data_IF_597469974585
#
_entry.id   IF_597469974585
#
_cell.length_a   1.000
_cell.length_b   1.000
_cell.length_c   1.000
_cell.angle_alpha   90.00
_cell.angle_beta   90.00
_cell.angle_gamma   90.00
#
_symmetry.space_group_name_H-M   'P 1'
#
loop_
_entity.id
_entity.type
_entity.pdbx_description
1 polymer ?
#
# COMPACT_ATOMS: atom_id res chain seq x y z
N UNK A 1 -43.34 22.31 5.16
CA UNK A 1 -42.77 22.41 4.03
C UNK A 1 -42.28 20.60 4.11
N UNK A 2 -42.55 19.92 2.99
CA UNK A 2 -42.16 18.32 3.73
C UNK A 2 -41.23 17.99 2.13
N UNK A 3 -39.61 17.79 2.60
CA UNK A 3 -38.64 17.39 2.14
C UNK A 3 -38.61 16.26 1.07
N UNK A 4 -38.51 16.34 -0.05
CA UNK A 4 -39.00 14.83 -0.80
C UNK A 4 -37.66 14.05 -0.43
N UNK A 5 -38.23 12.80 -0.71
CA UNK A 5 -37.24 11.75 -0.02
C UNK A 5 -35.78 11.44 -1.20
N UNK A 6 -36.56 11.85 -2.61
CA UNK A 6 -35.24 11.78 -3.82
C UNK A 6 -34.51 12.72 -3.42
N UNK A 7 -34.81 13.60 -3.22
CA UNK A 7 -33.23 14.96 -3.55
C UNK A 7 -32.30 14.45 -2.21
N UNK A 8 -32.53 13.92 -1.14
CA UNK A 8 -31.30 13.27 0.05
C UNK A 8 -30.58 12.57 -0.89
N UNK A 9 -30.92 11.60 -1.34
CA UNK A 9 -30.30 10.20 -2.31
C UNK A 9 -29.30 10.92 -3.46
N UNK A 10 -29.77 12.03 -3.82
CA UNK A 10 -28.93 12.41 -4.80
C UNK A 10 -28.06 12.88 -4.19
N UNK A 11 -28.23 13.93 -3.03
CA UNK A 11 -27.10 14.37 -2.54
C UNK A 11 -26.03 13.74 -1.70
N UNK A 12 -26.63 12.66 -1.39
CA UNK A 12 -25.85 11.39 -0.58
C UNK A 12 -24.68 10.15 -1.70
N UNK A 13 -24.89 10.15 -2.91
CA UNK A 13 -24.40 10.03 -3.97
C UNK A 13 -23.72 10.84 -4.49
N UNK A 14 -23.81 12.65 -4.25
CA UNK A 14 -22.75 13.40 -4.78
C UNK A 14 -21.52 13.28 -3.98
N UNK A 15 -22.27 13.33 -2.88
CA UNK A 15 -21.30 13.09 -1.57
C UNK A 15 -19.87 12.53 -1.40
N UNK A 16 -21.02 10.36 -1.87
CA UNK A 16 -19.90 9.67 -1.72
C UNK A 16 -19.31 9.96 -2.68
N UNK A 17 -19.49 10.20 -4.35
CA UNK A 17 -18.49 10.38 -5.58
C UNK A 17 -17.73 11.13 -5.45
N UNK A 18 -17.70 12.52 -4.92
CA UNK A 18 -17.15 13.41 -4.66
C UNK A 18 -15.64 13.26 -3.06
N UNK A 19 -16.28 12.60 -2.64
CA UNK A 19 -15.24 11.58 -1.45
C UNK A 19 -14.24 10.75 -2.36
N UNK A 20 -14.95 9.72 -2.80
CA UNK A 20 -14.15 8.91 -3.95
C UNK A 20 -13.04 9.33 -4.73
N UNK A 21 -13.37 10.49 -5.40
CA UNK A 21 -12.81 11.51 -6.26
C UNK A 21 -11.72 12.15 -5.15
N UNK A 22 -12.16 12.61 -4.90
CA UNK A 22 -10.99 13.58 -3.57
C UNK A 22 -9.85 12.56 -3.14
N UNK A 23 -10.38 11.33 -2.59
CA UNK A 23 -9.20 9.87 -2.29
C UNK A 23 -8.60 9.26 -3.28
N UNK A 24 -9.61 9.19 -4.34
CA UNK A 24 -8.83 9.10 -5.54
C UNK A 24 -7.23 9.98 -5.77
N UNK A 25 -7.73 11.14 -6.03
CA UNK A 25 -6.67 12.23 -6.24
C UNK A 25 -5.53 12.33 -5.31
N UNK A 26 -6.36 12.20 -3.81
CA UNK A 26 -5.01 11.99 -3.12
C UNK A 26 -4.02 10.79 -2.95
N UNK A 27 -4.59 9.78 -3.37
CA UNK A 27 -4.17 9.12 -3.28
C UNK A 27 -3.07 8.67 -4.44
N UNK A 28 -3.29 9.11 -5.65
CA UNK A 28 -2.21 9.60 -6.65
C UNK A 28 -1.40 10.34 -6.58
N UNK A 29 -1.89 11.59 -6.04
CA UNK A 29 -0.80 12.60 -5.44
C UNK A 29 0.38 11.98 -4.22
N UNK A 30 -0.08 11.02 -3.72
CA UNK A 30 0.72 10.60 -2.17
C UNK A 30 1.92 9.52 -3.07
N UNK A 31 1.20 8.93 -4.43
CA UNK A 31 2.15 8.12 -4.91
C UNK A 31 3.16 9.03 -5.67
N UNK A 32 2.43 9.69 -6.42
CA UNK A 32 3.17 11.26 -7.23
C UNK A 32 4.77 11.31 -6.05
N UNK A 33 3.98 12.09 -5.34
CA UNK A 33 4.89 12.70 -4.11
C UNK A 33 6.12 11.51 -3.66
N UNK A 34 5.46 10.26 -3.44
CA UNK A 34 6.89 9.35 -3.06
C UNK A 34 8.18 9.26 -4.54
N UNK A 35 7.50 9.05 -5.44
CA UNK A 35 8.50 8.61 -6.62
C UNK A 35 9.18 10.14 -6.59
N UNK A 36 8.54 11.05 -6.58
CA UNK A 36 9.26 12.44 -6.38
C UNK A 36 10.45 12.77 -5.26
N UNK A 37 9.91 12.15 -4.29
CA UNK A 37 10.87 12.16 -3.16
C UNK A 37 12.17 11.05 -3.91
N UNK A 38 11.93 9.95 -4.12
CA UNK A 38 12.98 9.21 -4.96
C UNK A 38 13.78 9.10 -5.71
N UNK A 39 13.28 9.97 -6.47
CA UNK A 39 14.24 11.13 -7.68
C UNK A 39 15.16 12.05 -7.01
N UNK A 40 14.48 12.83 -6.31
CA UNK A 40 15.41 13.77 -5.41
C UNK A 40 16.46 13.34 -4.79
N UNK A 41 15.93 12.27 -3.92
CA UNK A 41 16.62 11.25 -2.48
C UNK A 41 18.18 10.67 -3.58
N UNK A 42 18.03 10.56 -5.01
CA UNK A 42 19.03 9.57 -5.83
C UNK A 42 20.30 11.00 -6.16
N UNK A 43 18.91 11.99 -6.63
CA UNK A 43 19.94 13.03 -7.32
C UNK A 43 20.47 13.57 -6.41
N UNK A 44 20.43 13.73 -4.88
CA UNK A 44 21.41 14.17 -3.62
C UNK A 44 22.23 13.14 -3.32
N UNK A 45 22.19 11.62 -3.48
CA UNK A 45 23.36 11.12 -3.43
C UNK A 45 24.21 11.22 -4.28
N UNK A 46 24.07 10.93 -6.01
CA UNK A 46 25.03 11.01 -7.06
C UNK A 46 25.52 12.60 -7.17
N UNK A 47 24.77 13.25 -7.23
CA UNK A 47 25.02 14.89 -8.01
C UNK A 47 25.11 15.96 -6.74
N UNK A 48 23.98 16.21 -6.52
CA UNK A 48 24.20 17.38 -5.40
C UNK A 48 24.97 17.45 -4.14
N UNK A 49 25.67 15.92 -3.95
CA UNK A 49 26.78 16.06 -2.94
C UNK A 49 27.83 15.82 -3.40
N UNK A 50 28.32 16.27 -5.12
CA UNK A 50 29.07 16.13 -5.39
C UNK A 50 30.39 16.81 -6.12
N UNK A 51 31.26 17.49 -5.08
CA UNK A 51 32.12 18.82 -4.80
C UNK A 51 32.86 18.93 -6.38
N UNK A 52 32.76 17.88 -7.42
CA UNK A 52 33.99 18.03 -8.63
C UNK A 52 32.90 18.56 -9.36
N UNK A 53 31.07 18.62 -9.31
CA UNK A 53 30.31 19.51 -10.39
C UNK A 53 29.85 20.72 -9.94
N UNK A 54 30.16 21.54 -11.18
CA UNK A 54 29.45 22.96 -10.81
C UNK A 54 27.87 23.13 -10.50
N UNK A 55 27.35 24.13 -9.93
CA UNK A 55 26.03 24.62 -9.60
C UNK A 55 25.14 24.43 -11.05
N UNK A 56 26.00 24.86 -12.27
CA UNK A 56 25.21 25.06 -13.71
C UNK A 56 24.92 23.49 -13.97
N UNK A 57 25.93 22.80 -13.64
CA UNK A 57 26.02 21.05 -14.45
C UNK A 57 25.13 20.59 -13.63
N UNK A 58 24.66 20.37 -12.64
CA UNK A 58 24.11 19.91 -11.19
C UNK A 58 22.84 20.21 -11.72
N UNK A 59 22.50 21.72 -11.98
CA UNK A 59 21.24 22.48 -12.29
C UNK A 59 20.86 21.79 -13.70
N UNK A 60 21.42 21.92 -14.82
CA UNK A 60 21.51 21.07 -15.90
C UNK A 60 20.57 19.67 -15.68
N UNK A 61 21.70 18.66 -15.15
CA UNK A 61 21.40 17.54 -14.41
C UNK A 61 19.42 17.22 -13.79
N UNK A 62 20.04 18.20 -12.64
CA UNK A 62 18.69 18.35 -11.91
C UNK A 62 17.16 18.56 -13.24
N UNK A 63 17.24 19.62 -14.37
CA UNK A 63 16.21 19.84 -14.92
C UNK A 63 15.86 18.63 -15.39
N UNK A 64 16.56 17.85 -16.40
CA UNK A 64 16.65 16.77 -16.80
C UNK A 64 15.79 15.57 -16.06
N UNK A 65 16.33 14.95 -14.76
CA UNK A 65 15.24 14.54 -14.09
C UNK A 65 13.90 14.87 -13.61
N UNK A 66 13.39 16.25 -13.38
CA UNK A 66 12.47 16.56 -13.20
C UNK A 66 11.21 16.37 -14.29
N UNK A 67 10.39 16.03 -14.21
CA UNK A 67 8.78 15.85 -15.22
C UNK A 67 7.44 16.53 -14.71
N UNK A 68 6.81 16.49 -15.72
CA UNK A 68 5.44 17.22 -15.08
C UNK A 68 4.95 18.63 -14.20
N UNK A 69 4.41 18.05 -13.15
CA UNK A 69 4.28 19.18 -11.88
C UNK A 69 5.68 19.60 -11.13
N UNK A 70 6.35 18.50 -11.34
CA UNK A 70 7.93 18.89 -10.15
C UNK A 70 8.61 19.88 -11.39
N UNK A 71 8.98 19.77 -12.59
CA UNK A 71 9.15 20.68 -13.59
C UNK A 71 8.49 21.70 -13.91
N UNK A 72 7.51 21.70 -13.85
CA UNK A 72 7.07 23.20 -13.61
C UNK A 72 6.82 23.98 -12.66
N UNK A 73 7.00 23.28 -11.44
CA UNK A 73 8.09 23.82 -10.03
C UNK A 73 8.71 24.92 -9.97
N UNK A 74 10.00 24.73 -10.91
CA UNK A 74 11.03 25.60 -11.48
C UNK A 74 11.19 25.79 -13.08
N UNK A 75 10.16 25.79 -13.46
CA UNK A 75 10.18 26.10 -15.00
C UNK A 75 10.45 27.40 -15.25
N UNK A 76 10.51 28.58 -14.46
CA UNK A 76 10.39 30.00 -14.57
C UNK A 76 11.97 30.64 -13.98
N UNK A 77 13.06 29.48 -13.47
CA UNK A 77 14.22 29.50 -13.33
C UNK A 77 15.03 29.21 -14.58
N UNK A 78 15.57 30.40 -14.46
CA UNK A 78 16.86 30.26 -15.82
C UNK A 78 17.83 29.69 -15.66
N UNK A 79 18.06 28.60 -16.59
CA UNK A 79 19.81 27.96 -16.15
C UNK A 79 21.35 28.76 -15.60
N UNK A 80 21.25 29.35 -14.33
CA UNK A 80 21.95 29.80 -13.41
C UNK A 80 22.90 28.90 -12.05
N UNK A 81 23.99 29.58 -12.41
CA UNK A 81 24.69 28.69 -10.58
C UNK A 81 23.86 29.35 -9.88
N UNK A 82 23.16 30.35 -9.34
CA UNK A 82 22.95 31.25 -8.17
C UNK A 82 21.26 30.40 -8.46
N UNK A 83 20.75 30.49 -9.96
CA UNK A 83 19.29 29.63 -9.62
C UNK A 83 18.83 28.21 -9.22
N UNK A 84 20.46 27.51 -9.01
CA UNK A 84 20.23 26.29 -8.73
C UNK A 84 19.64 26.32 -7.10
N UNK A 85 20.41 27.06 -6.44
CA UNK A 85 19.77 26.83 -4.90
C UNK A 85 18.94 27.20 -4.58
N UNK A 86 17.69 28.67 -5.62
CA UNK A 86 16.86 28.34 -5.58
C UNK A 86 15.43 27.33 -5.78
N UNK A 87 15.96 26.82 -7.39
CA UNK A 87 15.48 25.58 -7.89
C UNK A 87 15.08 24.30 -6.23
N UNK A 88 16.57 24.19 -5.82
CA UNK A 88 16.43 23.10 -4.66
C UNK A 88 15.77 23.19 -3.64
N UNK A 89 15.49 24.35 -3.44
CA UNK A 89 14.50 25.39 -1.84
C UNK A 89 13.68 25.10 -2.26
N UNK A 90 13.16 25.66 -3.50
CA UNK A 90 11.42 25.54 -4.38
C UNK A 90 10.90 23.78 -4.24
N UNK A 91 11.72 22.67 -4.59
CA UNK A 91 11.36 21.52 -4.55
C UNK A 91 11.60 20.97 -3.47
N UNK A 92 12.21 21.31 -2.36
CA UNK A 92 12.25 20.98 -0.72
C UNK A 92 10.52 21.29 -0.11
N UNK A 93 10.66 22.73 -0.23
CA UNK A 93 8.98 23.18 0.01
C UNK A 93 8.20 22.98 -0.31
N UNK A 94 8.22 22.57 -1.25
CA UNK A 94 6.57 21.71 -2.38
C UNK A 94 6.69 20.38 -2.29
N UNK A 95 8.15 19.37 -2.34
CA UNK A 95 7.96 18.07 -2.33
C UNK A 95 8.94 17.44 -1.16
N UNK A 96 9.13 18.39 -0.28
CA UNK A 96 10.35 17.71 0.53
C UNK A 96 9.67 17.61 1.87
N UNK A 97 8.06 18.06 1.89
CA UNK A 97 7.28 17.59 3.37
C UNK A 97 7.39 16.13 3.80
N UNK A 98 7.99 15.67 4.74
CA UNK A 98 8.05 14.90 5.55
C UNK A 98 6.86 14.30 6.14
N UNK A 99 6.17 15.61 6.49
CA UNK A 99 5.05 15.24 7.58
C UNK A 99 3.99 14.84 6.63
N UNK A 100 4.12 15.64 5.72
CA UNK A 100 3.07 14.85 4.87
C UNK A 100 2.58 13.65 4.08
N UNK A 101 3.69 13.49 3.84
CA UNK A 101 4.40 11.59 3.76
C UNK A 101 3.61 10.71 4.57
N UNK A 102 3.88 11.33 6.04
CA UNK A 102 3.59 10.21 7.28
C UNK A 102 2.43 10.46 7.49
N UNK A 103 1.78 11.52 7.30
CA UNK A 103 0.49 11.80 7.28
C UNK A 103 -0.36 10.97 6.20
N UNK A 104 -0.04 10.87 5.29
CA UNK A 104 -0.48 10.07 3.82
C UNK A 104 -0.63 8.42 4.53
N UNK A 105 0.67 7.92 4.93
CA UNK A 105 0.84 6.60 5.08
C UNK A 105 -0.09 6.06 6.32
N UNK A 106 0.02 7.35 7.50
CA UNK A 106 -0.77 7.20 8.68
C UNK A 106 -2.31 6.79 8.11
N UNK A 107 -2.80 7.85 7.00
CA UNK A 107 -4.06 7.92 6.98
C UNK A 107 -4.48 6.60 5.97
N UNK A 108 -3.69 6.16 5.21
CA UNK A 108 -4.14 4.80 4.90
C UNK A 108 -3.89 3.50 6.02
N UNK A 109 -2.87 3.50 6.88
CA UNK A 109 -3.06 2.16 7.77
C UNK A 109 -4.77 2.53 8.61
N UNK A 110 -4.95 4.12 8.86
CA UNK A 110 -6.11 4.17 9.33
C UNK A 110 -7.61 3.76 8.71
N UNK A 111 -7.58 3.64 7.49
CA UNK A 111 -8.74 3.35 6.02
C UNK A 111 -8.53 2.08 6.18
N UNK A 112 -7.63 1.33 6.30
CA UNK A 112 -7.63 -0.50 5.83
C UNK A 112 -8.87 -0.49 5.76
N UNK A 113 -9.44 -1.50 4.55
CA UNK A 113 -10.29 -2.70 4.24
C UNK A 113 -10.74 -3.73 5.67
N UNK A 114 -11.25 -3.76 6.14
CA UNK A 114 -11.36 -4.92 6.79
C UNK A 114 -11.80 -6.39 5.68
N UNK A 115 -10.79 -7.38 5.94
CA UNK A 115 -11.15 -8.65 5.26
C UNK A 115 -12.26 -9.37 6.15
N UNK A 116 -13.27 -9.73 5.53
CA UNK A 116 -14.66 -10.20 5.85
C UNK A 116 -14.50 -11.76 5.98
N UNK A 117 -14.18 -11.84 5.42
CA UNK A 117 -13.76 -13.65 4.79
C UNK A 117 -12.60 -14.30 5.19
N UNK A 118 -12.72 -14.97 6.28
CA UNK A 118 -11.26 -15.71 6.62
C UNK A 118 -10.66 -16.41 5.10
N UNK A 119 -11.66 -17.62 4.50
CA UNK A 119 -11.55 -18.05 3.92
C UNK A 119 -10.39 -17.25 2.53
N UNK A 120 -10.44 -16.08 2.26
CA UNK A 120 -10.16 -15.06 1.25
C UNK A 120 -8.86 -15.22 1.43
N UNK A 121 -8.06 -16.01 1.15
CA UNK A 121 -6.26 -15.66 1.03
C UNK A 121 -5.89 -14.09 0.52
N UNK A 122 -6.42 -13.95 -0.96
CA UNK A 122 -6.14 -13.04 -1.48
C UNK A 122 -6.02 -11.81 -1.01
N UNK A 123 -7.40 -11.94 -0.64
CA UNK A 123 -7.63 -10.48 0.32
C UNK A 123 -6.67 -10.27 1.70
N UNK A 124 -6.67 -11.41 2.69
CA UNK A 124 -5.72 -11.10 3.83
C UNK A 124 -4.42 -11.00 3.30
N UNK A 125 -3.62 -11.88 2.32
CA UNK A 125 -2.58 -11.23 1.66
C UNK A 125 -2.26 -9.64 1.05
N UNK A 126 -3.61 -9.39 0.57
CA UNK A 126 -3.37 -7.76 0.34
C UNK A 126 -3.17 -7.34 1.10
N UNK A 127 -4.31 -7.24 2.09
CA UNK A 127 -4.39 -6.41 3.42
C UNK A 127 -2.69 -6.57 4.05
N UNK A 128 -2.20 -7.69 4.24
CA UNK A 128 -0.59 -7.77 4.94
C UNK A 128 0.27 -6.98 4.23
N UNK A 129 0.47 -6.70 2.59
CA UNK A 129 1.18 -6.33 2.21
C UNK A 129 1.08 -4.74 1.91
N UNK A 130 -0.50 -4.43 1.99
CA UNK A 130 -0.92 -3.11 2.56
C UNK A 130 0.07 -2.43 3.70
N UNK A 131 -0.37 -2.88 5.05
CA UNK A 131 0.16 -2.83 6.04
C UNK A 131 1.72 -2.71 5.88
N UNK A 132 2.32 -3.31 5.20
CA UNK A 132 3.91 -3.48 5.58
C UNK A 132 4.44 -2.68 4.83
N UNK A 133 3.87 -2.45 3.61
CA UNK A 133 4.31 -1.23 2.42
C UNK A 133 3.70 0.47 3.27
N UNK A 134 3.05 0.40 3.78
CA UNK A 134 2.93 1.98 4.68
C UNK A 134 3.91 1.34 6.12
N UNK A 135 3.93 0.20 6.63
CA UNK A 135 5.28 0.66 7.93
C UNK A 135 6.16 0.73 7.12
N UNK A 136 6.79 0.30 6.49
CA UNK A 136 8.03 0.55 5.67
C UNK A 136 8.51 2.02 5.47
N UNK A 137 7.45 2.04 4.59
CA UNK A 137 7.78 3.63 4.24
C UNK A 137 7.27 4.77 5.64
N UNK A 138 6.84 4.37 6.35
CA UNK A 138 6.82 5.83 8.02
C UNK A 138 8.10 5.24 8.62
N UNK A 139 8.75 4.01 8.20
CA UNK A 139 10.17 3.55 8.70
C UNK A 139 11.25 4.31 8.28
N UNK A 140 11.51 4.42 6.49
CA UNK A 140 11.97 5.05 6.12
C UNK A 140 12.22 6.43 6.00
N UNK A 141 10.73 6.85 6.62
CA UNK A 141 10.61 8.69 6.96
C UNK A 141 10.46 8.36 8.71
N UNK A 142 11.72 7.34 9.76
CA UNK A 142 12.09 7.40 10.50
C UNK A 142 11.03 7.67 11.46
N UNK A 143 9.86 7.14 11.47
CA UNK A 143 8.86 7.39 12.44
C UNK A 143 9.53 5.95 12.71
N UNK A 144 9.17 6.19 14.35
CA UNK A 144 9.70 4.50 15.34
C UNK A 144 8.44 3.87 15.62
N UNK A 145 8.49 2.73 15.12
CA UNK A 145 7.18 1.61 15.97
C UNK A 145 6.64 1.76 16.67
N UNK A 146 7.28 2.15 17.86
CA UNK A 146 6.71 2.69 19.56
C UNK A 146 5.69 3.85 19.14
N UNK A 147 5.86 4.70 18.43
CA UNK A 147 5.38 5.75 18.16
C UNK A 147 3.41 5.75 17.27
N UNK A 148 3.84 4.57 16.89
CA UNK A 148 2.24 4.13 15.79
C UNK A 148 1.58 2.61 16.81
N UNK A 149 2.92 1.96 17.12
CA UNK A 149 2.11 0.88 17.51
C UNK A 149 1.21 0.65 18.81
N UNK A 150 1.04 1.49 19.80
CA UNK A 150 -0.14 1.51 20.98
C UNK A 150 -1.18 1.47 20.03
N UNK A 151 -1.67 2.43 18.91
CA UNK A 151 -2.84 2.60 18.20
C UNK A 151 -3.24 2.04 17.19
N UNK A 152 -1.68 1.54 16.17
CA UNK A 152 -2.08 0.67 15.37
C UNK A 152 -2.30 -0.97 15.51
N UNK A 153 -2.07 -1.19 16.37
CA UNK A 153 -2.57 -2.70 16.94
C UNK A 153 -4.11 -3.06 17.29
N UNK A 154 -4.22 -2.07 17.87
CA UNK A 154 -6.29 -1.98 18.01
C UNK A 154 -7.27 -1.83 16.57
N UNK A 155 -6.58 -0.76 15.86
CA UNK A 155 -7.08 -0.77 14.56
C UNK A 155 -6.85 -2.22 13.56
N UNK A 156 -5.45 -2.80 13.35
CA UNK A 156 -5.31 -3.66 12.78
C UNK A 156 -6.18 -5.36 13.16
N UNK A 157 -6.82 -5.02 14.79
CA UNK A 157 -7.58 -6.16 14.78
C UNK A 157 -9.00 -5.84 14.36
N UNK A 158 -9.58 -4.62 13.95
CA UNK A 158 -10.67 -4.27 13.26
C UNK A 158 -10.15 -4.67 11.34
N UNK A 159 -9.33 -4.99 10.98
CA UNK A 159 -8.87 -4.80 9.70
C UNK A 159 -9.08 -6.62 9.12
N UNK A 160 -8.66 -7.35 10.25
CA UNK A 160 -8.16 -8.94 10.16
C UNK A 160 -9.90 -9.94 10.72
N UNK A 161 -10.39 -11.04 10.07
CA UNK A 161 -11.12 -11.72 10.81
C UNK A 161 -10.94 -11.83 11.70
N UNK A 162 -12.29 -12.02 12.92
CA UNK A 162 -12.38 -12.27 14.55
C UNK A 162 -11.43 -13.64 14.62
N UNK A 163 -11.55 -14.71 13.93
CA UNK A 163 -10.93 -16.32 14.52
C UNK A 163 -9.58 -15.35 14.19
N UNK A 164 -8.92 -14.82 13.43
CA UNK A 164 -7.36 -15.05 13.87
C UNK A 164 -6.95 -14.07 14.23
N UNK A 165 -7.85 -12.92 14.79
CA UNK A 165 -7.53 -12.27 16.31
C UNK A 165 -7.45 -13.05 17.29
N UNK A 166 -8.65 -13.62 17.55
CA UNK A 166 -8.81 -15.19 18.52
C UNK A 166 -7.45 -16.09 18.52
N UNK A 167 -7.08 -16.77 17.08
CA UNK A 167 -5.84 -17.46 17.31
C UNK A 167 -5.13 -16.56 17.68
N UNK A 168 -4.78 -15.62 17.17
CA UNK A 168 -3.48 -14.83 17.73
C UNK A 168 -3.22 -14.30 19.02
N UNK A 169 -4.08 -13.86 20.20
CA UNK A 169 -4.43 -13.91 21.22
C UNK A 169 -4.26 -15.56 22.06
N UNK A 170 -4.14 -16.55 21.39
CA UNK A 170 -4.36 -17.96 22.26
C UNK A 170 -3.10 -18.13 21.98
N UNK A 171 -2.19 -17.39 20.84
CA UNK A 171 -0.61 -17.66 20.85
C UNK A 171 -0.24 -17.21 21.43
N UNK A 172 -0.78 -16.02 22.10
CA UNK A 172 -0.05 -14.91 23.16
C UNK A 172 0.19 -15.11 24.45
N UNK A 173 -0.52 -16.27 25.11
CA UNK A 173 -0.86 -16.59 25.96
C UNK A 173 0.37 -16.38 26.82
N UNK A 174 0.57 -15.52 27.65
CA UNK A 174 1.75 -15.23 28.91
C UNK A 174 2.73 -14.17 28.31
N UNK A 175 2.33 -13.81 27.43
CA UNK A 175 3.25 -12.87 27.07
C UNK A 175 2.62 -11.09 27.73
N UNK A 176 2.86 -10.51 28.34
CA UNK A 176 2.24 -9.28 28.82
C UNK A 176 1.98 -8.39 28.04
N UNK A 177 2.77 -7.97 27.03
CA UNK A 177 2.43 -6.88 25.56
C UNK A 177 2.41 -7.64 24.49
N UNK A 178 1.54 -7.58 23.79
CA UNK A 178 1.86 -7.37 21.85
C UNK A 178 1.73 -6.58 21.75
N UNK A 179 2.48 -6.85 20.30
CA UNK A 179 3.02 -5.56 19.43
C UNK A 179 2.79 -5.85 18.07
N UNK A 180 2.84 -4.87 17.33
CA UNK A 180 2.35 -4.62 15.69
C UNK A 180 3.40 -5.91 14.86
N UNK A 181 4.59 -6.06 15.41
CA UNK A 181 5.50 -7.24 14.79
C UNK A 181 5.14 -8.30 14.78
N UNK A 182 4.59 -8.71 16.13
CA UNK A 182 4.16 -10.51 16.07
C UNK A 182 2.83 -10.21 15.94
N UNK A 183 1.90 -9.70 15.67
CA UNK A 183 0.64 -9.81 14.65
C UNK A 183 0.83 -10.20 13.27
N UNK A 184 2.12 -9.17 12.49
CA UNK A 184 2.46 -9.29 11.58
C UNK A 184 3.27 -10.80 10.77
N UNK A 185 4.05 -10.62 12.10
CA UNK A 185 4.64 -12.36 11.87
C UNK A 185 3.88 -13.77 12.11
N UNK A 186 2.69 -13.69 12.76
CA UNK A 186 1.18 -14.35 13.10
C UNK A 186 0.65 -14.56 11.78
N UNK A 187 0.11 -13.12 10.86
CA UNK A 187 -0.75 -13.32 9.72
C UNK A 187 0.16 -14.00 8.72
N UNK A 188 1.87 -13.57 8.29
CA UNK A 188 2.32 -14.36 7.83
C UNK A 188 2.81 -15.57 7.24
N UNK A 189 2.68 -16.21 8.25
CA UNK A 189 2.95 -18.06 8.87
C UNK A 189 1.65 -18.57 8.42
N UNK A 190 0.24 -17.48 9.20
CA UNK A 190 -1.16 -18.04 8.41
C UNK A 190 -1.27 -17.68 6.79
N UNK A 191 -1.23 -17.09 6.83
CA UNK A 191 -1.14 -16.96 4.95
C UNK A 191 -0.52 -17.98 3.96
N UNK A 192 1.09 -17.98 4.41
CA UNK A 192 1.54 -18.92 3.85
C UNK A 192 1.04 -20.35 4.08
N UNK A 193 0.80 -20.69 5.05
CA UNK A 193 0.36 -22.16 5.26
C UNK A 193 -0.80 -22.60 4.69
N UNK A 194 -1.93 -21.54 4.72
CA UNK A 194 -3.08 -21.60 3.72
C UNK A 194 -2.59 -21.81 2.00
N UNK A 195 -1.71 -20.74 1.60
CA UNK A 195 -0.94 -20.87 0.11
C UNK A 195 -0.46 -22.04 0.03
N UNK A 196 0.35 -22.80 0.97
CA UNK A 196 1.27 -24.04 0.51
C UNK A 196 -0.16 -25.26 0.44
N UNK A 197 -1.21 -24.83 1.36
CA UNK A 197 -2.49 -25.92 1.30
C UNK A 197 -3.35 -25.70 -0.07
N UNK A 198 -4.06 -24.51 -0.17
CA UNK A 198 -3.99 -24.61 -1.39
C UNK A 198 -3.49 -25.04 -2.75
N UNK A 199 -2.29 -25.03 -2.54
CA UNK A 199 -1.15 -25.34 -3.57
C UNK A 199 -0.81 -26.65 -3.71
N UNK A 200 -1.21 -27.34 -2.32
CA UNK A 200 -1.60 -28.69 -2.50
C UNK A 200 -2.57 -29.63 -2.76
N UNK A 201 -3.76 -28.58 -2.12
CA UNK A 201 -4.98 -29.41 -2.42
C UNK A 201 -5.95 -29.42 -3.71
N UNK A 202 -5.00 -28.38 -4.43
CA UNK A 202 -5.74 -28.08 -5.70
C UNK A 202 -5.34 -28.47 -7.33
N UNK A 203 -4.17 -29.77 -6.81
CA UNK A 203 -3.72 -30.82 -7.73
C UNK A 203 -4.78 -32.13 -7.64
N UNK A 204 -5.35 -31.90 -6.69
CA UNK A 204 -6.62 -33.29 -6.99
C UNK A 204 -7.97 -33.60 -7.17
N UNK A 205 -8.10 -32.31 -7.70
CA UNK A 205 -9.58 -31.99 -8.18
C UNK A 205 -9.81 -32.05 -9.65
N UNK A 206 -8.52 -31.79 -10.24
CA UNK A 206 -8.46 -31.86 -11.74
C UNK A 206 -8.31 -33.52 -11.96
N UNK A 207 -7.70 -34.25 -10.84
CA UNK A 207 -7.23 -35.79 -11.30
C UNK A 207 -8.77 -36.63 -11.10
N UNK A 208 -9.31 -36.54 -10.28
CA UNK A 208 -10.66 -37.18 -10.02
C UNK A 208 -11.80 -37.17 -11.03
N UNK A 209 -11.74 -35.51 -11.88
CA UNK A 209 -12.75 -35.87 -12.55
C UNK A 209 -12.48 -36.64 -13.95
N UNK A 210 -10.76 -36.93 -14.37
CA UNK A 210 -10.37 -37.73 -14.75
C UNK A 210 -10.22 -38.99 -15.31
N UNK A 211 -10.76 -39.41 -13.74
CA UNK A 211 -10.86 -40.84 -13.35
C UNK A 211 -12.29 -41.08 -13.42
N UNK A 212 -13.45 -40.32 -13.25
CA UNK A 212 -14.71 -40.64 -13.34
C UNK A 212 -14.85 -40.94 -15.08
N UNK A 213 -14.38 -39.94 -15.58
CA UNK A 213 -14.92 -39.98 -17.17
C UNK A 213 -14.14 -40.91 -18.05
N UNK A 214 -13.32 -41.80 -17.31
CA UNK A 214 -12.53 -42.78 -18.17
C UNK A 214 -13.72 -44.06 -17.62
N UNK A 215 -14.20 -44.31 -16.56
CA UNK A 215 -14.93 -45.03 -16.00
C UNK A 215 -15.99 -44.90 -16.53
N UNK A 216 -16.87 -44.07 -17.01
CA UNK A 216 -18.04 -43.78 -17.73
C UNK A 216 -17.74 -44.31 -19.11
N UNK A 217 -16.63 -43.95 -19.80
CA UNK A 217 -16.48 -44.36 -21.19
C UNK A 217 -15.90 -45.80 -21.44
N UNK A 218 -15.18 -46.21 -20.16
CA UNK A 218 -14.89 -47.91 -20.41
C UNK A 218 -16.16 -48.97 -20.38
N UNK A 219 -17.44 -47.90 -19.19
CA UNK A 219 -18.37 -48.55 -18.98
C UNK A 219 -19.55 -48.74 -20.30
N UNK A 220 -19.83 -47.61 -21.15
CA UNK A 220 -20.21 -47.43 -22.48
C UNK A 220 -19.75 -48.48 -23.33
N UNK A 221 -18.24 -48.96 -23.47
CA UNK A 221 -17.79 -49.44 -24.48
C UNK A 221 -17.95 -50.78 -24.76
N UNK A 222 -18.20 -51.12 -22.98
CA UNK A 222 -18.45 -52.84 -23.01
C UNK A 222 -19.57 -53.40 -22.93
N UNK A 223 -20.66 -52.39 -23.24
CA UNK A 223 -22.32 -52.60 -23.40
C UNK A 223 -22.80 -52.48 -24.72
N UNK A 224 -21.63 -52.92 -25.65
CA UNK A 224 -22.16 -52.27 -27.28
C UNK A 224 -21.42 -53.58 -28.00
N UNK A 225 -20.78 -54.86 -27.54
CA UNK A 225 -20.19 -55.83 -28.02
C UNK A 225 -21.03 -57.09 -27.77
#
# INVERSE_FOLDING_TARGET
>A
MVHRPGSIRKIEIYKKFTRRYLEYSRSVFEVYKNRVSGILAQYKAAIHKNENLQDIEKFNYLKSLLTDSVATAISGLPLTPENYRKAVEILKERFGKKEILISAHTNRLLNLEQVRNTNDIFALRKLYDEINVQIRSLESLGVNSISYGLLLLPILYKCIPCNYVLQFNREQNGKEESNVADLLNFLRNEIEAREKTLNATSVDFKNSKLYENKENKISQSILIR
#
